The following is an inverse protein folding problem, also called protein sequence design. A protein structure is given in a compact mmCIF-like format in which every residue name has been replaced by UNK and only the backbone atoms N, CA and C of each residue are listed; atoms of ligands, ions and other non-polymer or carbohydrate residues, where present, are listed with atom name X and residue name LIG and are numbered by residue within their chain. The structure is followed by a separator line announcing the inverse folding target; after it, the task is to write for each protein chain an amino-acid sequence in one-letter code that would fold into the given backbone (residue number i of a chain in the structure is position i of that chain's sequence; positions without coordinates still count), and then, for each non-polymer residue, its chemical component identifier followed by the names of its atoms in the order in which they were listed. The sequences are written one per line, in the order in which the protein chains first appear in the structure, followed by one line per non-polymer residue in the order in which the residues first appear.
data_IF_365107612540
#
_entry.id   IF_365107612540
#
_cell.length_a   1.000
_cell.length_b   1.000
_cell.length_c   1.000
_cell.angle_alpha   90.00
_cell.angle_beta   90.00
_cell.angle_gamma   90.00
#
_symmetry.space_group_name_H-M   'P 1'
#
loop_
_entity.id
_entity.type
_entity.pdbx_description
1 polymer ?
#
# COMPACT_ATOMS: atom_id res chain seq x y z
N UNK A 1 -4.26 -11.95 9.02
CA UNK A 1 -3.90 -12.32 7.58
C UNK A 1 -2.99 -11.23 7.54
N UNK A 2 -3.03 -9.97 7.04
CA UNK A 2 -2.26 -9.13 6.61
C UNK A 2 -0.70 -9.11 7.13
N UNK A 3 -0.38 -9.69 8.28
CA UNK A 3 0.92 -9.86 8.66
C UNK A 3 1.96 -10.98 7.98
N UNK A 4 0.74 -12.09 7.89
CA UNK A 4 1.49 -13.32 7.36
C UNK A 4 1.81 -13.12 6.18
N UNK A 5 0.77 -12.47 5.15
CA UNK A 5 1.46 -12.25 3.47
C UNK A 5 2.25 -11.31 3.68
N UNK A 6 2.91 -10.04 4.46
CA UNK A 6 3.78 -9.84 4.43
C UNK A 6 5.14 -9.63 5.01
N UNK A 7 5.11 -10.99 6.18
CA UNK A 7 6.20 -11.68 5.92
C UNK A 7 7.01 -12.72 4.93
N UNK A 8 5.80 -13.30 4.70
CA UNK A 8 6.15 -14.25 3.42
C UNK A 8 6.87 -13.06 2.31
N UNK A 9 6.15 -12.45 1.97
CA UNK A 9 6.65 -11.46 0.83
C UNK A 9 7.85 -10.81 0.97
N UNK A 10 8.56 -10.41 2.29
CA UNK A 10 9.82 -10.29 2.48
C UNK A 10 10.83 -11.01 2.74
N UNK A 11 10.36 -12.21 3.20
CA UNK A 11 11.18 -13.57 2.97
C UNK A 11 11.27 -13.90 1.91
N UNK A 12 10.63 -13.63 0.67
CA UNK A 12 10.89 -14.07 -0.87
C UNK A 12 11.62 -13.34 -1.34
N UNK A 13 11.40 -11.52 -0.98
CA UNK A 13 12.05 -10.29 -1.25
C UNK A 13 13.61 -10.97 -1.08
N UNK A 14 13.69 -11.24 0.33
CA UNK A 14 15.56 -11.68 0.90
C UNK A 14 15.79 -12.39 0.10
N UNK A 15 15.93 -13.67 -0.38
CA UNK A 15 16.05 -14.92 -0.95
C UNK A 15 16.16 -14.52 -2.49
N UNK A 16 15.46 -13.52 -3.24
CA UNK A 16 15.60 -12.94 -4.66
C UNK A 16 16.84 -11.79 -4.49
N UNK A 17 16.74 -10.91 -3.43
CA UNK A 17 18.45 -10.58 -3.51
C UNK A 17 19.46 -11.19 -3.07
N UNK A 18 19.36 -12.37 -2.84
CA UNK A 18 20.67 -13.04 -2.08
C UNK A 18 20.88 -14.37 -3.80
N UNK A 19 20.09 -14.39 -4.77
CA UNK A 19 20.02 -14.53 -5.96
C UNK A 19 20.62 -14.04 -6.67
N UNK A 20 20.09 -12.93 -7.31
CA UNK A 20 19.98 -11.95 -7.82
C UNK A 20 21.93 -11.54 -7.57
N UNK A 21 22.21 -11.31 -6.45
CA UNK A 21 24.01 -11.07 -5.76
C UNK A 21 25.07 -12.48 -6.06
N UNK A 22 24.48 -13.64 -6.11
CA UNK A 22 25.09 -14.82 -6.34
C UNK A 22 25.38 -14.66 -7.72
N UNK A 23 24.02 -14.44 -8.59
CA UNK A 23 24.53 -14.34 -10.27
C UNK A 23 25.30 -13.10 -10.50
N UNK A 24 25.36 -11.92 -9.89
CA UNK A 24 26.36 -10.88 -9.72
C UNK A 24 27.35 -11.54 -9.55
N UNK A 25 27.88 -11.90 -8.59
CA UNK A 25 29.53 -12.38 -7.96
C UNK A 25 29.86 -13.82 -8.77
N UNK A 26 29.13 -14.18 -9.64
CA UNK A 26 29.32 -16.04 -10.77
C UNK A 26 29.97 -14.98 -11.61
N UNK A 27 29.66 -13.63 -12.37
CA UNK A 27 29.78 -13.05 -13.27
C UNK A 27 31.73 -12.49 -12.87
N UNK A 28 32.08 -12.67 -11.61
CA UNK A 28 33.45 -11.82 -11.43
C UNK A 28 34.30 -13.70 -10.84
N UNK A 29 34.70 -14.06 -11.94
CA UNK A 29 35.38 -15.07 -11.91
C UNK A 29 36.67 -15.20 -11.37
N UNK A 30 37.16 -13.83 -11.03
CA UNK A 30 38.27 -13.76 -10.59
C UNK A 30 39.02 -13.81 -9.01
N UNK A 31 37.52 -13.53 -8.62
CA UNK A 31 37.16 -13.78 -7.15
C UNK A 31 37.88 -14.66 -6.15
N UNK A 32 38.10 -15.01 -4.97
CA UNK A 32 38.21 -15.89 -4.28
C UNK A 32 36.46 -16.77 -3.25
N UNK A 33 36.54 -17.51 -3.13
CA UNK A 33 35.49 -17.50 -2.32
C UNK A 33 34.91 -16.68 -0.97
N UNK A 34 36.35 -16.53 -0.27
CA UNK A 34 35.44 -15.06 0.72
C UNK A 34 35.74 -14.04 0.49
N UNK A 35 36.09 -13.74 -1.15
CA UNK A 35 36.22 -12.40 -1.26
C UNK A 35 34.46 -12.36 -2.43
N UNK A 36 34.19 -13.55 -2.75
CA UNK A 36 32.91 -13.69 -3.28
C UNK A 36 31.40 -13.44 -1.96
N UNK A 37 31.60 -14.16 -1.82
CA UNK A 37 31.08 -14.64 -0.53
C UNK A 37 30.99 -12.70 0.35
N UNK A 38 31.52 -12.41 0.52
CA UNK A 38 31.83 -10.37 1.03
C UNK A 38 31.04 -9.72 0.29
N UNK A 39 31.00 -9.87 -1.67
CA UNK A 39 30.61 -8.89 -2.40
C UNK A 39 28.79 -9.92 -2.44
N UNK A 40 28.29 -10.90 -2.31
CA UNK A 40 26.97 -11.00 -2.28
C UNK A 40 26.40 -10.76 -1.06
N UNK A 41 26.81 -10.58 0.31
CA UNK A 41 26.18 -9.76 1.34
C UNK A 41 26.22 -8.71 0.84
N UNK A 42 27.12 -7.92 0.86
CA UNK A 42 26.85 -6.36 0.91
C UNK A 42 25.70 -5.94 -0.79
N UNK A 43 25.88 -6.70 -2.14
CA UNK A 43 25.02 -6.46 -2.98
C UNK A 43 23.56 -6.43 -2.45
N UNK A 44 23.25 -7.89 -1.71
CA UNK A 44 21.81 -8.32 -0.92
C UNK A 44 21.64 -7.45 -0.34
N UNK A 45 22.47 -7.04 1.15
CA UNK A 45 22.02 -5.87 1.41
C UNK A 45 21.94 -4.27 1.31
N UNK A 46 22.24 -3.84 0.24
CA UNK A 46 21.90 -3.01 -0.82
C UNK A 46 20.31 -2.84 -1.69
N UNK A 47 20.45 -3.96 -1.98
CA UNK A 47 19.14 -4.58 -2.80
C UNK A 47 18.02 -4.34 -1.97
N UNK A 48 18.26 -5.07 -0.94
CA UNK A 48 17.01 -5.52 -0.38
C UNK A 48 17.01 -3.45 0.79
N UNK A 49 17.80 -2.82 1.46
CA UNK A 49 17.76 -1.53 1.56
C UNK A 49 17.09 -0.57 0.50
N UNK A 50 17.66 -0.59 -0.88
CA UNK A 50 16.59 -0.22 -2.11
C UNK A 50 15.22 -0.48 -2.12
N UNK A 51 14.57 -2.32 -1.93
CA UNK A 51 13.37 -2.42 -2.39
C UNK A 51 12.50 -2.16 -0.82
N UNK A 52 13.69 -1.61 0.54
CA UNK A 52 12.76 -1.23 1.73
C UNK A 52 12.15 0.23 0.71
N UNK A 53 13.03 0.90 0.77
CA UNK A 53 12.73 2.40 0.42
C UNK A 53 11.70 2.66 -0.33
N UNK A 54 11.81 1.53 -1.57
CA UNK A 54 10.52 2.09 -2.21
C UNK A 54 9.46 1.43 -2.18
N UNK A 55 9.12 0.42 -1.50
CA UNK A 55 8.15 -0.33 -0.78
C UNK A 55 7.44 1.19 0.66
N UNK A 56 8.44 1.83 1.01
CA UNK A 56 8.06 2.80 1.89
C UNK A 56 7.39 4.16 1.73
N UNK A 57 8.16 4.49 0.28
CA UNK A 57 7.72 5.45 -0.15
C UNK A 57 6.09 5.34 -1.33
N UNK A 58 5.90 4.15 -1.76
CA UNK A 58 4.84 3.88 -2.28
C UNK A 58 3.61 3.38 -1.21
N UNK A 59 3.95 3.08 0.18
CA UNK A 59 3.39 2.98 0.92
C UNK A 59 2.44 4.85 1.47
N UNK A 60 3.40 5.35 1.39
CA UNK A 60 3.27 6.87 1.86
C UNK A 60 2.31 7.35 0.64
N UNK A 61 2.78 7.13 -0.35
CA UNK A 61 2.06 7.09 -1.51
C UNK A 61 0.54 7.04 -1.85
N UNK A 62 0.57 5.58 -1.66
CA UNK A 62 -1.36 4.83 -1.38
C UNK A 62 -1.55 5.69 -0.08
N UNK A 63 -1.07 6.22 1.05
CA UNK A 63 -1.63 6.30 2.16
C UNK A 63 -2.33 7.86 2.25
N UNK A 64 -1.33 8.37 1.41
CA UNK A 64 -2.12 10.26 0.96
C UNK A 64 -2.65 10.46 -0.14
N UNK A 65 -2.73 9.38 -0.67
CA UNK A 65 -3.78 9.32 -2.24
C UNK A 65 -4.98 8.66 -1.05
N UNK A 66 -5.09 7.57 -0.87
CA UNK A 66 -6.10 7.44 -0.20
C UNK A 66 -6.90 8.10 1.06
N UNK A 67 -6.30 8.86 1.74
CA UNK A 67 -6.83 9.89 2.52
C UNK A 67 -7.04 11.52 1.61
N UNK A 68 -6.80 11.70 0.46
CA UNK A 68 -7.23 12.58 -0.13
C UNK A 68 -9.04 11.52 -0.81
N UNK A 69 -8.75 10.80 -1.05
CA UNK A 69 -10.07 10.14 -1.46
C UNK A 69 -11.10 10.37 -0.52
N UNK A 70 -10.78 9.37 0.78
CA UNK A 70 -11.52 9.35 1.71
C UNK A 70 -12.24 10.76 2.44
N UNK A 71 -11.37 11.87 2.18
CA UNK A 71 -12.11 13.41 2.50
C UNK A 71 -12.94 13.58 1.38
N UNK A 72 -12.61 13.51 0.27
CA UNK A 72 -13.90 13.49 -0.80
C UNK A 72 -15.02 13.05 -0.94
N UNK A 73 -14.76 11.64 -0.38
CA UNK A 73 -16.17 10.69 -0.54
C UNK A 73 -16.79 10.97 0.81
N UNK A 74 -16.14 11.14 1.97
CA UNK A 74 -16.93 11.61 2.99
C UNK A 74 -18.04 12.77 3.19
N UNK A 75 -17.06 13.93 1.86
CA UNK A 75 -18.20 15.40 1.89
C UNK A 75 -19.00 14.82 0.71
N UNK A 76 -18.83 13.69 0.14
CA UNK A 76 -19.69 13.39 -1.15
C UNK A 76 -21.13 12.90 -0.09
N UNK A 77 -20.91 12.03 0.97
CA UNK A 77 -21.71 11.29 1.91
C UNK A 77 -22.68 11.75 2.60
N UNK A 78 -21.64 12.59 3.27
CA UNK A 78 -22.60 13.60 4.09
C UNK A 78 -23.70 14.51 3.38
N UNK A 79 -23.02 15.61 1.90
CA UNK A 79 -24.26 15.63 1.00
C UNK A 79 -25.31 15.05 0.35
N UNK A 80 -24.91 13.78 0.32
CA UNK A 80 -26.23 12.92 0.26
C UNK A 80 -27.48 12.62 0.98
N UNK A 81 -26.61 12.31 2.38
CA UNK A 81 -27.16 11.92 3.57
C UNK A 81 -28.22 13.48 4.13
N UNK A 82 -27.84 14.33 3.87
CA UNK A 82 -28.43 15.71 3.96
C UNK A 82 -29.77 16.07 3.07
N UNK A 83 -29.35 15.31 1.59
CA UNK A 83 -30.35 15.74 0.35
C UNK A 83 -31.46 14.68 1.21
N UNK A 84 -31.18 13.33 1.14
CA UNK A 84 -31.82 12.16 1.30
C UNK A 84 -32.88 12.39 2.70
N UNK A 85 -32.16 13.30 3.71
CA UNK A 85 -33.26 13.36 4.90
C UNK A 85 -33.82 14.63 4.96
N UNK A 86 -33.88 15.65 4.04
CA UNK A 86 -34.52 16.96 3.45
C UNK A 86 -35.38 16.00 2.62
N UNK A 87 -35.33 15.44 1.57
CA UNK A 87 -36.36 14.58 1.08
C UNK A 87 -37.10 13.76 1.60
N UNK A 88 -36.52 13.11 2.26
CA UNK A 88 -37.77 12.51 3.59
C UNK A 88 -38.60 13.55 4.38
N UNK A 89 -37.66 14.59 5.24
CA UNK A 89 -39.03 15.11 5.72
C UNK A 89 -39.81 16.06 4.75
N UNK A 90 -39.46 16.74 4.12
CA UNK A 90 -40.23 17.32 2.71
C UNK A 90 -41.60 16.18 2.62
N UNK A 91 -41.48 15.14 2.20
CA UNK A 91 -42.16 14.00 1.85
C UNK A 91 -43.16 13.64 3.11
N UNK A 92 -43.03 13.58 4.36
CA UNK A 92 -43.70 13.20 5.54
C UNK A 92 -43.98 14.65 5.50
N UNK A 93 -43.64 15.91 5.80
CA UNK A 93 -44.62 17.06 5.71
C UNK A 93 -45.95 17.15 5.05
N UNK A 94 -45.15 16.83 3.48
CA UNK A 94 -46.74 16.68 2.36
C UNK A 94 -47.79 15.83 2.66
N UNK A 95 -47.49 14.69 3.17
CA UNK A 95 -47.91 13.32 3.27
C UNK A 95 -48.75 13.86 4.77
N UNK A 96 -48.43 14.67 5.79
CA UNK A 96 -49.58 15.14 7.16
C UNK A 96 -50.36 16.29 6.67
N UNK A 97 -49.74 17.34 5.64
CA UNK A 97 -50.66 18.51 4.70
C UNK A 97 -51.92 17.57 4.09
N UNK A 98 -51.34 16.59 3.65
CA UNK A 98 -52.90 16.01 2.93
C UNK A 98 -53.70 15.19 3.62
N UNK A 99 -53.42 14.54 4.42
CA UNK A 99 -54.08 13.82 5.54
C UNK A 99 -54.42 14.39 6.59
N UNK A 100 -54.53 15.66 6.39
CA UNK A 100 -54.72 16.84 7.65
C UNK A 100 -56.27 17.12 6.83
N UNK A 101 -55.60 17.65 5.51
CA UNK A 101 -56.76 18.15 5.12
C UNK A 101 -58.16 16.95 4.80
#
# INVERSE_FOLDING_TARGET
MLRLEGYLLWQAEVEQARKEAEAMADRLEWLTSAQREAVVDCFAERQLQLSRRFLERTALRARSLRGEYEQRYALLRARLCALTLLGFTAAVLLLCLVAGR
#
